data_IF_059520089908
#
_entry.id   IF_059520089908
#
_cell.length_a   1.000
_cell.length_b   1.000
_cell.length_c   1.000
_cell.angle_alpha   90.00
_cell.angle_beta   90.00
_cell.angle_gamma   90.00
#
_symmetry.space_group_name_H-M   'P 1'
#
loop_
_entity.id
_entity.type
_entity.pdbx_description
1 polymer ?
#
# COMPACT_ATOMS: atom_id res chain seq x y z
N UNK A 1 -20.83 20.22 7.85
CA UNK A 1 -21.67 18.97 7.77
C UNK A 1 -19.86 18.32 7.43
N UNK A 2 -20.46 16.98 8.32
CA UNK A 2 -18.78 16.00 8.49
C UNK A 2 -19.68 14.31 8.13
N UNK A 3 -18.66 13.71 7.32
CA UNK A 3 -19.15 12.62 6.59
C UNK A 3 -18.18 11.36 6.88
N UNK A 4 -18.55 10.26 7.61
CA UNK A 4 -17.81 8.91 8.55
C UNK A 4 -17.84 8.22 7.54
N UNK A 5 -16.72 7.52 6.84
CA UNK A 5 -16.01 6.77 5.77
C UNK A 5 -15.86 5.47 7.04
N UNK A 6 -16.28 4.42 6.84
CA UNK A 6 -16.12 3.29 7.36
C UNK A 6 -15.34 2.45 6.14
N UNK A 7 -14.32 1.66 6.45
CA UNK A 7 -13.70 0.64 5.45
C UNK A 7 -13.36 -0.75 5.94
N UNK A 8 -14.75 -1.26 5.63
CA UNK A 8 -15.41 -2.40 5.62
C UNK A 8 -14.70 -3.67 4.75
N UNK A 9 -13.65 -3.24 3.88
CA UNK A 9 -13.12 -4.19 2.75
C UNK A 9 -12.60 -5.81 3.31
N UNK A 10 -12.10 -5.41 4.35
CA UNK A 10 -11.27 -6.63 5.92
C UNK A 10 -12.32 -7.26 6.90
N UNK A 11 -13.44 -6.75 6.64
CA UNK A 11 -14.34 -6.99 7.78
C UNK A 11 -15.64 -7.75 7.30
N UNK A 12 -14.72 -9.23 7.11
CA UNK A 12 -15.57 -9.99 6.41
C UNK A 12 -15.00 -11.81 7.05
N UNK A 13 -15.95 -12.71 6.57
CA UNK A 13 -15.86 -14.18 6.68
C UNK A 13 -15.74 -14.96 5.17
N UNK A 14 -15.02 -15.51 4.91
CA UNK A 14 -15.33 -16.19 3.56
C UNK A 14 -16.72 -17.43 4.03
N UNK A 15 -17.79 -17.48 3.33
CA UNK A 15 -18.76 -18.39 3.20
C UNK A 15 -18.79 -19.59 3.31
N UNK A 16 -19.05 -20.22 4.36
CA UNK A 16 -18.37 -21.95 4.92
C UNK A 16 -18.48 -22.55 3.64
N UNK A 17 -19.37 -22.85 3.19
CA UNK A 17 -19.74 -23.23 2.25
C UNK A 17 -19.72 -23.43 0.25
N UNK A 18 -19.26 -21.92 0.15
CA UNK A 18 -19.01 -21.16 -0.96
C UNK A 18 -18.14 -20.07 -1.40
N UNK A 19 -16.93 -20.82 -2.14
CA UNK A 19 -15.54 -19.95 -1.57
C UNK A 19 -15.62 -18.86 -2.45
N UNK A 20 -16.89 -18.55 -3.41
CA UNK A 20 -16.62 -17.29 -3.92
C UNK A 20 -17.67 -15.85 -3.07
N UNK A 21 -18.22 -16.28 -2.20
CA UNK A 21 -19.13 -15.45 -1.27
C UNK A 21 -18.26 -15.18 -0.12
N UNK A 22 -18.23 -13.98 0.16
CA UNK A 22 -17.90 -13.47 1.44
C UNK A 22 -19.37 -13.27 2.52
N UNK A 23 -19.15 -13.98 3.59
CA UNK A 23 -19.94 -13.65 4.83
C UNK A 23 -19.76 -12.56 5.88
N UNK A 24 -20.37 -11.36 5.78
CA UNK A 24 -20.51 -10.52 7.14
C UNK A 24 -20.60 -11.72 8.38
N UNK A 25 -19.97 -11.33 9.25
CA UNK A 25 -20.01 -12.13 10.50
C UNK A 25 -20.83 -10.75 11.64
N UNK A 26 -20.97 -11.46 12.36
CA UNK A 26 -21.48 -10.74 13.94
C UNK A 26 -21.03 -10.08 14.40
N UNK A 27 -19.01 -10.41 15.10
CA UNK A 27 -17.85 -9.62 15.00
C UNK A 27 -18.00 -8.59 14.35
N UNK A 28 -18.10 -8.67 12.98
CA UNK A 28 -17.66 -7.65 11.72
C UNK A 28 -19.02 -6.89 12.33
N UNK A 29 -20.14 -6.84 12.05
CA UNK A 29 -21.22 -6.00 12.25
C UNK A 29 -21.14 -5.45 13.44
N UNK A 30 -21.20 -6.32 14.17
CA UNK A 30 -20.68 -5.37 15.75
C UNK A 30 -19.50 -4.29 15.41
N UNK A 31 -18.83 -4.31 14.65
CA UNK A 31 -17.64 -3.47 14.97
C UNK A 31 -17.77 -2.26 14.03
N UNK A 32 -18.53 -2.79 13.26
CA UNK A 32 -19.21 -1.35 11.94
C UNK A 32 -19.99 -0.30 12.83
N UNK A 33 -21.19 -1.61 13.39
CA UNK A 33 -21.65 -0.58 14.42
C UNK A 33 -21.63 0.41 15.25
N UNK A 34 -20.02 -0.27 15.93
CA UNK A 34 -20.20 0.19 17.09
C UNK A 34 -19.15 1.74 16.45
N UNK A 35 -18.49 1.63 15.69
CA UNK A 35 -17.72 3.10 14.75
C UNK A 35 -19.14 3.55 14.89
N UNK A 36 -20.12 3.12 13.74
CA UNK A 36 -21.04 4.44 13.22
C UNK A 36 -21.27 5.20 14.25
N UNK A 37 -21.86 4.23 15.74
CA UNK A 37 -22.75 4.80 16.97
C UNK A 37 -21.81 5.43 17.75
N UNK A 38 -20.45 5.65 17.44
CA UNK A 38 -19.55 6.03 18.54
C UNK A 38 -19.20 7.32 17.65
N UNK A 39 -19.03 7.26 16.65
CA UNK A 39 -18.95 8.52 15.95
C UNK A 39 -17.12 8.67 15.63
N UNK A 40 -16.48 7.56 14.90
CA UNK A 40 -15.19 7.63 15.83
C UNK A 40 -14.23 7.46 14.62
N UNK A 41 -13.28 8.24 14.75
CA UNK A 41 -11.91 7.51 13.77
C UNK A 41 -11.04 6.57 14.52
N UNK A 42 -11.01 5.60 13.33
CA UNK A 42 -9.60 4.36 13.59
C UNK A 42 -8.57 4.43 12.49
N UNK A 43 -7.65 4.12 12.89
CA UNK A 43 -6.60 4.37 11.76
C UNK A 43 -6.71 2.85 10.42
N UNK A 44 -6.74 3.18 9.53
CA UNK A 44 -6.84 1.76 8.64
C UNK A 44 -8.67 1.57 8.79
N UNK A 45 -9.15 2.01 9.60
CA UNK A 45 -10.95 1.44 9.65
C UNK A 45 -11.88 2.06 9.25
N UNK A 46 -11.77 3.61 9.85
CA UNK A 46 -12.90 4.68 9.68
C UNK A 46 -12.19 6.50 10.00
N UNK A 47 -12.90 7.06 8.87
CA UNK A 47 -12.45 8.76 9.02
C UNK A 47 -13.84 10.20 8.77
N UNK A 48 -13.18 10.74 9.18
CA UNK A 48 -14.14 11.55 9.51
C UNK A 48 -13.94 12.38 8.53
N UNK A 49 -14.19 12.69 7.37
CA UNK A 49 -13.99 13.73 6.43
C UNK A 49 -15.00 15.15 5.98
N UNK A 50 -14.52 16.18 6.06
CA UNK A 50 -15.62 17.18 5.94
C UNK A 50 -15.88 17.66 4.94
N UNK A 51 -17.24 18.14 4.41
CA UNK A 51 -17.69 18.21 2.95
C UNK A 51 -16.92 19.22 2.28
N UNK A 52 -16.06 19.67 2.90
CA UNK A 52 -15.06 20.59 2.09
C UNK A 52 -14.00 19.29 1.15
N UNK A 53 -13.27 18.88 2.31
CA UNK A 53 -12.75 17.79 1.80
C UNK A 53 -13.37 17.05 0.63
N UNK A 54 -14.31 16.47 0.80
CA UNK A 54 -15.33 15.64 -0.27
C UNK A 54 -15.42 16.28 -1.59
N UNK A 55 -15.65 17.73 -1.34
CA UNK A 55 -15.89 18.60 -2.88
C UNK A 55 -14.63 18.76 -3.66
N UNK A 56 -13.52 18.71 -2.76
CA UNK A 56 -12.23 18.64 -3.68
C UNK A 56 -12.08 17.32 -4.33
N UNK A 57 -12.36 16.36 -3.68
CA UNK A 57 -12.41 14.82 -4.54
C UNK A 57 -13.61 14.72 -5.39
N UNK A 58 -13.85 15.62 -5.86
CA UNK A 58 -14.97 15.46 -7.05
C UNK A 58 -16.42 15.01 -6.13
N UNK A 59 -16.65 14.82 -5.42
CA UNK A 59 -17.77 14.54 -4.32
C UNK A 59 -17.49 12.80 -4.61
N UNK A 60 -16.31 12.42 -4.99
CA UNK A 60 -15.83 11.15 -4.55
C UNK A 60 -16.07 10.09 -3.49
N UNK A 61 -17.48 9.28 -2.92
CA UNK A 61 -17.22 8.67 -1.85
C UNK A 61 -16.93 7.38 -1.64
N UNK A 62 -15.51 6.87 -2.54
CA UNK A 62 -14.66 5.94 -2.51
C UNK A 62 -13.89 5.81 -1.38
N UNK A 63 -14.75 4.95 -0.13
CA UNK A 63 -13.58 4.47 0.69
C UNK A 63 -12.12 4.89 0.91
N UNK A 64 -11.37 4.42 -0.27
CA UNK A 64 -10.46 4.30 -0.24
C UNK A 64 -8.79 5.54 -0.37
N UNK A 65 -10.43 6.67 -1.06
CA UNK A 65 -9.71 8.10 -0.55
C UNK A 65 -9.26 8.44 0.66
N UNK A 66 -10.44 7.89 1.55
CA UNK A 66 -10.35 8.55 3.19
C UNK A 66 -9.96 7.97 3.76
N UNK A 67 -9.63 6.64 3.97
CA UNK A 67 -9.26 5.42 4.81
C UNK A 67 -7.91 4.43 3.69
N UNK A 68 -6.79 4.62 4.48
CA UNK A 68 -5.87 3.79 3.80
C UNK A 68 -5.89 2.81 5.04
N UNK A 69 -6.32 1.56 4.71
CA UNK A 69 -5.63 0.43 5.26
C UNK A 69 -4.26 0.37 6.23
N UNK A 70 -4.33 0.00 7.49
CA UNK A 70 -3.27 -0.88 8.09
C UNK A 70 -3.05 -1.69 7.17
N UNK A 71 -1.73 -2.08 6.39
CA UNK A 71 -1.25 -3.01 5.95
C UNK A 71 -0.01 -3.47 6.93
N UNK A 72 -0.72 -4.64 7.69
CA UNK A 72 0.21 -5.18 8.83
C UNK A 72 1.40 -5.40 7.58
N UNK A 73 2.17 -4.74 7.31
CA UNK A 73 3.62 -4.85 6.37
C UNK A 73 4.30 -6.24 7.25
N UNK A 74 3.95 -7.01 5.85
CA UNK A 74 5.43 -8.04 6.29
C UNK A 74 6.56 -7.38 7.44
N UNK A 75 7.04 -8.37 8.08
CA UNK A 75 8.34 -8.02 8.74
C UNK A 75 9.12 -7.74 8.30
N UNK A 76 9.26 -6.56 7.09
CA UNK A 76 10.49 -6.36 6.03
C UNK A 76 11.58 -6.65 6.95
N UNK A 77 12.64 -7.29 6.34
CA UNK A 77 13.65 -7.50 7.68
C UNK A 77 14.67 -6.36 6.84
N UNK A 78 14.86 -4.88 7.27
CA UNK A 78 15.24 -3.61 7.17
C UNK A 78 17.00 -4.32 6.90
N UNK A 79 17.64 -5.19 7.48
CA UNK A 79 18.74 -5.87 7.54
C UNK A 79 18.88 -6.42 5.85
N UNK A 80 17.81 -7.12 5.50
CA UNK A 80 17.74 -8.20 4.23
C UNK A 80 17.78 -6.99 3.14
N UNK A 81 16.93 -6.37 3.10
CA UNK A 81 16.65 -5.39 2.27
C UNK A 81 17.97 -4.33 2.10
N UNK A 82 18.28 -3.94 2.78
CA UNK A 82 19.92 -3.29 2.76
C UNK A 82 21.07 -3.71 1.99
N UNK A 83 20.96 -5.23 2.69
CA UNK A 83 21.86 -6.06 2.36
C UNK A 83 21.81 -6.35 0.64
N UNK A 84 20.50 -6.54 -0.03
CA UNK A 84 20.22 -6.89 -1.59
C UNK A 84 20.56 -5.70 -1.84
N UNK A 85 19.96 -4.31 -1.20
CA UNK A 85 20.37 -2.48 -2.41
C UNK A 85 21.64 -2.86 -2.27
N UNK A 86 22.79 -3.40 -1.12
CA UNK A 86 24.18 -3.47 -1.00
C UNK A 86 25.07 -4.20 -2.36
N UNK A 87 24.52 -5.35 -2.54
CA UNK A 87 24.90 -5.96 -3.53
C UNK A 87 24.21 -5.45 -5.02
N UNK A 88 23.38 -5.15 -5.00
CA UNK A 88 22.97 -4.75 -6.71
C UNK A 88 23.75 -3.30 -6.80
N UNK A 89 24.20 -2.32 -5.26
CA UNK A 89 25.00 -1.49 -6.26
C UNK A 89 26.28 -1.84 -6.48
N UNK A 90 26.66 -3.22 -5.92
CA UNK A 90 28.27 -3.64 -6.53
C UNK A 90 27.92 -4.02 -7.53
N UNK A 91 26.85 -5.34 -8.39
CA UNK A 91 26.44 -5.12 -9.20
C UNK A 91 26.77 -4.12 -10.37
N UNK A 92 26.24 -3.28 -10.11
CA UNK A 92 25.97 -1.62 -10.86
C UNK A 92 27.16 -1.19 -10.98
N UNK A 93 28.36 -1.35 -9.87
CA UNK A 93 29.88 -1.15 -10.32
C UNK A 93 30.20 -1.59 -10.90
N UNK A 94 30.73 -2.96 -11.11
CA UNK A 94 30.83 -3.69 -11.86
C UNK A 94 30.48 -4.13 -12.94
N UNK A 95 29.08 -3.45 -13.44
CA UNK A 95 28.41 -3.12 -14.91
C UNK A 95 29.16 -2.11 -15.33
N UNK A 96 29.03 -0.77 -15.06
CA UNK A 96 29.29 0.45 -15.07
C UNK A 96 31.48 0.36 -15.79
N UNK A 97 32.36 -0.51 -14.70
CA UNK A 97 33.88 -0.72 -15.09
C UNK A 97 33.95 -1.63 -15.90
N UNK A 98 33.05 -2.56 -16.42
CA UNK A 98 33.34 -3.34 -17.73
C UNK A 98 32.93 -2.51 -18.76
N UNK A 99 31.65 -1.72 -18.73
CA UNK A 99 31.56 -0.75 -20.01
C UNK A 99 32.15 0.47 -20.48
N UNK A 100 33.01 0.74 -19.17
CA UNK A 100 34.22 1.80 -19.30
C UNK A 100 35.22 0.97 -19.66
N UNK A 101 35.74 -0.10 -19.71
CA UNK A 101 36.85 -0.93 -20.33
C UNK A 101 36.48 -1.04 -22.00
N UNK A 102 35.29 -1.90 -22.36
CA UNK A 102 34.59 -1.60 -23.48
C UNK A 102 35.02 0.00 -24.81
N UNK A 103 34.32 0.53 -23.39
CA UNK A 103 34.20 2.02 -24.38
C UNK A 103 35.58 2.29 -24.49
N UNK A 104 36.63 2.34 -23.77
CA UNK A 104 38.08 2.61 -24.15
C UNK A 104 38.92 1.66 -25.14
N UNK A 105 38.14 0.27 -24.87
CA UNK A 105 39.31 -0.54 -26.16
C UNK A 105 38.52 0.23 -27.29
N UNK A 106 37.28 0.44 -27.73
CA UNK A 106 36.49 1.46 -29.20
C UNK A 106 37.45 1.48 -29.65
N UNK A 107 37.52 3.16 -28.14
CA UNK A 107 38.40 4.53 -28.37
C UNK A 107 39.65 3.98 -29.04
N UNK A 108 40.33 3.27 -28.22
CA UNK A 108 41.64 2.52 -28.75
C UNK A 108 41.59 2.04 -30.38
N UNK A 109 40.68 1.36 -30.80
CA UNK A 109 40.66 0.78 -32.38
C UNK A 109 40.11 2.05 -33.22
N UNK A 110 39.57 2.77 -32.79
CA UNK A 110 39.01 3.97 -33.71
C UNK A 110 40.37 4.88 -34.04
N UNK A 111 41.31 4.80 -33.35
CA UNK A 111 42.33 5.50 -33.31
C UNK A 111 44.22 5.50 -33.64
N UNK A 112 43.50 3.89 -33.81
CA UNK A 112 45.02 3.28 -34.73
C UNK A 112 44.43 3.18 -36.66
#
# INVERSE_FOLDING_TARGET
RKILFINASQLYEKHPEVRKLNKLGDQHIAKIVEIYRTYREEQGLSRIASLEEVKNNDYNLNVTLYVTPIEEGEKVNIEEEWRELKKLEEETRELLAKIDTWITEIIKTLQS
#
